data_IF_618074104164
#
_entry.id   IF_618074104164
#
_cell.length_a   1.000
_cell.length_b   1.000
_cell.length_c   1.000
_cell.angle_alpha   90.00
_cell.angle_beta   90.00
_cell.angle_gamma   90.00
#
_symmetry.space_group_name_H-M   'P 1'
#
loop_
_entity.id
_entity.type
_entity.pdbx_description
1 polymer ?
#
# COMPACT_ATOMS: atom_id res chain seq x y z
N UNK A 1 16.69 9.86 -0.47
CA UNK A 1 16.25 9.56 -1.46
C UNK A 1 16.87 8.33 -2.39
N UNK A 2 16.52 7.54 -2.63
CA UNK A 2 17.10 6.36 -3.33
C UNK A 2 16.28 5.68 -4.46
N UNK A 3 16.76 6.19 -5.77
CA UNK A 3 16.07 5.73 -7.16
C UNK A 3 16.93 5.15 -7.95
N UNK A 4 16.17 4.12 -8.23
CA UNK A 4 16.41 3.32 -9.25
C UNK A 4 15.69 2.74 -10.30
N UNK A 5 15.53 2.57 -11.73
CA UNK A 5 14.57 2.22 -12.45
C UNK A 5 14.67 0.52 -12.37
N UNK A 6 13.16 0.31 -11.68
CA UNK A 6 12.69 -1.25 -12.23
C UNK A 6 12.57 -1.96 -13.26
N UNK A 7 11.04 -0.82 -14.39
CA UNK A 7 10.82 -1.73 -15.21
C UNK A 7 10.70 -0.43 -16.43
N UNK A 8 11.58 0.07 -16.69
CA UNK A 8 12.05 0.89 -17.90
C UNK A 8 10.57 1.04 -18.75
N UNK A 9 10.51 0.00 -19.48
CA UNK A 9 9.09 0.06 -20.46
C UNK A 9 8.00 0.52 -19.74
N UNK A 10 7.31 0.67 -18.84
CA UNK A 10 6.70 1.09 -18.34
C UNK A 10 6.35 2.86 -17.05
N UNK A 11 7.84 3.07 -17.19
CA UNK A 11 8.45 3.91 -16.37
C UNK A 11 8.10 3.76 -14.62
N UNK A 12 8.38 2.81 -14.60
CA UNK A 12 8.27 2.05 -12.97
C UNK A 12 9.56 2.36 -12.10
N UNK A 13 9.32 2.92 -11.04
CA UNK A 13 10.92 3.41 -10.57
C UNK A 13 10.73 2.33 -9.07
N UNK A 14 11.84 2.15 -8.50
CA UNK A 14 12.24 1.82 -7.62
C UNK A 14 12.67 3.42 -6.86
N UNK A 15 11.42 3.53 -6.26
CA UNK A 15 11.78 5.26 -5.66
C UNK A 15 11.64 5.24 -4.46
N UNK A 16 12.53 5.59 -3.64
CA UNK A 16 12.40 5.30 -1.74
C UNK A 16 12.70 6.84 -1.66
N UNK A 17 11.44 7.41 -0.27
CA UNK A 17 12.33 7.98 0.35
C UNK A 17 11.26 8.31 1.52
N UNK A 18 11.96 9.34 2.79
CA UNK A 18 11.40 9.89 4.15
C UNK A 18 11.07 10.87 3.96
N UNK A 19 9.74 11.62 4.00
CA UNK A 19 9.76 12.84 4.48
C UNK A 19 9.23 12.79 5.59
N UNK A 20 8.82 14.56 6.21
CA UNK A 20 8.19 14.67 7.43
C UNK A 20 6.97 13.85 8.23
N UNK A 21 6.46 13.40 7.51
CA UNK A 21 5.21 12.53 7.41
C UNK A 21 5.46 11.32 7.61
N UNK A 22 6.02 10.78 6.57
CA UNK A 22 6.46 9.31 6.56
C UNK A 22 7.53 9.42 7.43
N UNK A 23 8.78 9.80 8.41
CA UNK A 23 9.12 9.39 9.33
C UNK A 23 8.77 9.22 10.69
N UNK A 24 7.60 9.91 10.78
CA UNK A 24 7.02 9.29 12.04
C UNK A 24 6.20 8.15 12.23
N UNK A 25 5.75 8.03 10.33
CA UNK A 25 4.87 6.31 10.35
C UNK A 25 5.71 5.27 10.29
N UNK A 26 7.10 5.63 9.77
CA UNK A 26 8.06 4.45 10.05
C UNK A 26 8.96 4.82 11.12
N UNK A 27 9.43 5.34 11.89
CA UNK A 27 9.40 5.35 13.42
C UNK A 27 8.39 4.60 13.97
N UNK A 28 7.18 4.80 14.48
CA UNK A 28 6.16 4.12 14.72
C UNK A 28 6.05 2.74 14.41
N UNK A 29 6.32 2.24 13.24
CA UNK A 29 5.86 0.94 12.85
C UNK A 29 7.10 0.54 13.40
N UNK A 30 8.56 1.23 13.34
CA UNK A 30 9.53 0.22 13.36
C UNK A 30 9.67 -0.29 14.95
N UNK A 31 9.12 0.64 15.93
CA UNK A 31 9.22 0.80 17.15
C UNK A 31 7.76 -0.35 17.58
N UNK A 32 6.50 -0.37 17.28
CA UNK A 32 5.31 -1.51 17.13
C UNK A 32 5.75 -2.77 17.30
N UNK A 33 6.33 -3.05 16.09
CA UNK A 33 6.34 -4.50 15.47
C UNK A 33 7.60 -5.10 16.33
N UNK A 34 8.53 -4.52 16.75
CA UNK A 34 9.32 -5.41 17.95
C UNK A 34 8.32 -5.51 19.35
N UNK A 35 7.70 -4.66 19.82
CA UNK A 35 6.71 -4.83 21.19
C UNK A 35 5.87 -6.07 20.78
N UNK A 36 5.37 -5.89 19.47
CA UNK A 36 4.70 -6.84 19.51
C UNK A 36 4.97 -8.61 19.73
N UNK A 37 6.03 -8.74 18.58
CA UNK A 37 7.03 -9.84 19.01
C UNK A 37 7.57 -10.33 20.43
N UNK A 38 7.63 -9.32 21.06
CA UNK A 38 7.97 -9.89 22.43
C UNK A 38 6.85 -9.06 23.23
N UNK A 39 5.90 -9.23 23.40
CA UNK A 39 4.34 -8.85 23.99
C UNK A 39 3.66 -10.00 23.86
N UNK A 40 3.55 -10.78 22.78
CA UNK A 40 2.57 -12.15 22.15
C UNK A 40 3.90 -13.24 21.86
N UNK A 41 3.37 -14.39 22.89
CA UNK A 41 3.87 -15.69 22.69
C UNK A 41 2.90 -16.24 21.68
N UNK A 42 2.75 -17.14 20.56
CA UNK A 42 1.70 -17.30 19.86
C UNK A 42 1.69 -19.15 19.91
N UNK A 43 0.25 -19.51 20.11
CA UNK A 43 0.03 -20.31 20.39
C UNK A 43 0.20 -21.81 19.77
N UNK A 44 0.79 -21.60 18.41
CA UNK A 44 1.16 -22.51 17.86
C UNK A 44 2.20 -22.28 16.39
N UNK A 45 2.58 -22.80 15.52
CA UNK A 45 3.67 -22.62 14.46
C UNK A 45 4.83 -21.15 14.58
N UNK A 46 5.43 -21.06 15.64
CA UNK A 46 6.05 -20.17 16.03
C UNK A 46 6.37 -19.41 15.00
N UNK A 47 7.19 -20.12 14.29
CA UNK A 47 8.38 -19.80 13.68
C UNK A 47 7.84 -19.35 12.11
N UNK A 48 6.51 -19.41 12.42
CA UNK A 48 5.58 -18.63 10.61
C UNK A 48 4.99 -17.69 10.96
N UNK A 49 4.46 -17.60 12.53
CA UNK A 49 3.81 -16.33 13.13
C UNK A 49 4.75 -15.05 12.92
N UNK A 50 6.23 -15.44 13.48
CA UNK A 50 7.16 -14.11 13.40
C UNK A 50 7.81 -14.30 12.04
N UNK A 51 7.54 -14.88 10.81
CA UNK A 51 7.71 -14.72 9.59
C UNK A 51 6.91 -13.57 8.74
N UNK A 52 5.86 -14.23 9.00
CA UNK A 52 4.11 -13.17 8.88
C UNK A 52 4.18 -12.11 9.79
N UNK A 53 4.80 -11.68 10.62
CA UNK A 53 4.48 -10.67 11.44
C UNK A 53 5.64 -9.95 10.88
N UNK A 54 7.33 -10.18 10.48
CA UNK A 54 8.02 -9.18 9.66
C UNK A 54 7.95 -9.24 8.24
N UNK A 55 6.69 -9.95 7.74
CA UNK A 55 6.48 -9.62 6.54
C UNK A 55 5.59 -7.96 6.61
N UNK A 56 4.60 -8.58 7.51
CA UNK A 56 4.01 -7.41 7.71
C UNK A 56 4.53 -6.03 7.91
N UNK A 57 5.65 -6.05 8.77
CA UNK A 57 6.27 -4.47 8.89
C UNK A 57 6.92 -4.05 7.76
N UNK A 58 7.53 -5.24 7.01
CA UNK A 58 8.34 -4.62 5.86
C UNK A 58 6.94 -4.05 4.63
N UNK A 59 5.94 -4.96 4.42
CA UNK A 59 5.06 -4.17 3.73
C UNK A 59 4.45 -2.93 4.67
N UNK A 60 4.45 -2.55 5.85
CA UNK A 60 3.79 -1.35 6.42
C UNK A 60 5.08 -0.37 6.56
N UNK A 61 6.34 -0.40 6.44
CA UNK A 61 7.29 0.16 5.86
C UNK A 61 7.48 0.80 4.31
N UNK A 62 7.30 0.00 3.32
CA UNK A 62 7.04 -0.17 2.40
C UNK A 62 6.45 0.92 1.74
N UNK A 63 4.76 1.13 2.76
CA UNK A 63 3.87 1.79 2.59
C UNK A 63 4.48 3.38 2.53
N UNK A 64 4.95 3.54 3.62
CA UNK A 64 5.41 4.76 4.09
C UNK A 64 6.63 5.43 3.03
N UNK A 65 7.29 4.74 2.74
CA UNK A 65 8.36 5.39 2.07
C UNK A 65 8.56 5.06 0.16
N UNK A 66 7.62 4.62 -0.08
CA UNK A 66 7.50 4.26 -1.61
C UNK A 66 7.04 6.12 -2.06
N UNK A 67 7.69 6.16 -2.77
CA UNK A 67 7.76 7.88 -4.15
C UNK A 67 7.15 7.18 -4.95
N UNK A 68 7.33 6.39 -5.85
CA UNK A 68 6.61 5.76 -6.99
C UNK A 68 5.13 5.23 -6.67
N UNK A 69 4.14 4.98 -7.33
CA UNK A 69 2.71 4.88 -6.95
C UNK A 69 2.41 3.63 -7.36
N UNK A 70 3.36 2.90 -8.18
CA UNK A 70 2.83 1.46 -8.87
C UNK A 70 3.79 0.49 -7.59
N UNK A 71 5.31 1.42 -6.72
CA UNK A 71 5.61 0.55 -5.62
C UNK A 71 4.87 0.77 -4.68
N UNK A 72 4.21 1.78 -4.37
CA UNK A 72 3.41 1.88 -2.96
C UNK A 72 2.24 0.74 -3.08
N UNK A 73 1.62 0.57 -4.51
CA UNK A 73 0.33 -0.58 -4.63
C UNK A 73 1.38 -1.46 -4.23
N UNK A 74 2.36 -2.22 -4.62
CA UNK A 74 2.89 -3.30 -4.36
C UNK A 74 3.39 -3.96 -2.90
N UNK A 75 3.61 -2.77 -2.12
CA UNK A 75 3.76 -2.76 -1.01
C UNK A 75 2.35 -3.19 0.08
N UNK A 76 1.54 -2.18 -0.03
CA UNK A 76 0.05 -2.07 0.15
C UNK A 76 -0.77 -3.46 -0.30
N UNK A 77 -0.72 -4.12 -1.27
CA UNK A 77 -0.62 -5.51 -1.70
C UNK A 77 0.01 -6.52 -0.76
N UNK A 78 1.20 -6.10 -0.20
CA UNK A 78 2.30 -7.20 0.30
C UNK A 78 1.71 -7.24 1.85
N UNK A 79 1.38 -5.89 2.69
CA UNK A 79 0.43 -6.00 3.43
C UNK A 79 -1.10 -7.09 3.87
N UNK A 80 -1.59 -6.99 2.74
CA UNK A 80 -2.81 -7.59 2.78
C UNK A 80 -2.38 -9.04 2.93
N UNK A 81 -1.45 -9.90 2.65
CA UNK A 81 -1.17 -11.12 2.34
C UNK A 81 -0.90 -11.57 3.88
N UNK A 82 0.17 -10.74 4.66
CA UNK A 82 0.01 -11.72 5.76
C UNK A 82 -1.00 -11.39 6.68
N UNK A 83 -1.48 -10.14 6.76
CA UNK A 83 -2.89 -10.41 7.20
C UNK A 83 -3.96 -11.10 7.50
N UNK A 84 -4.14 -11.56 6.33
CA UNK A 84 -5.05 -12.89 5.65
C UNK A 84 -4.50 -14.38 6.61
N UNK A 85 -3.03 -14.54 6.80
CA UNK A 85 -3.00 -15.76 7.35
C UNK A 85 -2.44 -15.68 8.95
N UNK A 86 -2.22 -14.51 9.48
CA UNK A 86 -2.10 -13.60 10.72
C UNK A 86 -3.53 -13.88 11.36
N UNK A 87 -4.50 -13.68 10.41
CA UNK A 87 -6.10 -13.34 11.13
C UNK A 87 -6.66 -15.09 10.98
N UNK A 88 -6.53 -15.44 9.74
CA UNK A 88 -7.10 -16.84 10.03
C UNK A 88 -6.22 -18.47 10.78
N UNK A 89 -5.49 -18.23 10.44
CA UNK A 89 -4.32 -19.18 11.75
C UNK A 89 -4.43 -18.59 13.82
N UNK A 90 -4.14 -17.43 13.46
CA UNK A 90 -4.25 -17.06 14.66
C UNK A 90 -5.08 -16.08 15.52
N UNK A 91 -6.08 -15.88 14.86
CA UNK A 91 -7.50 -15.46 15.31
C UNK A 91 -8.17 -16.63 15.96
N UNK A 92 -8.83 -15.90 16.47
CA UNK A 92 -10.15 -16.31 17.49
C UNK A 92 -11.48 -16.95 16.85
N UNK A 93 -12.24 -17.72 17.21
CA UNK A 93 -13.28 -18.07 16.75
C UNK A 93 -13.71 -18.21 15.40
N UNK A 94 -14.55 -17.52 14.68
CA UNK A 94 -14.47 -17.37 13.40
C UNK A 94 -13.61 -16.51 12.11
N UNK A 95 -11.96 -17.67 12.17
CA UNK A 95 -11.19 -16.71 12.18
C UNK A 95 -11.18 -16.75 10.41
N UNK A 96 -11.28 -18.17 10.23
CA UNK A 96 -11.44 -18.69 8.75
C UNK A 96 -12.31 -16.97 7.86
N UNK A 97 -12.98 -17.42 8.38
CA UNK A 97 -14.77 -16.25 8.30
C UNK A 97 -14.00 -15.17 8.26
N UNK A 98 -13.57 -14.52 9.11
CA UNK A 98 -13.19 -12.85 9.30
C UNK A 98 -11.79 -12.76 8.54
N UNK A 99 -10.97 -13.81 8.48
CA UNK A 99 -9.87 -13.15 6.90
C UNK A 99 -10.52 -13.28 5.76
N UNK A 100 -11.37 -14.50 5.22
CA UNK A 100 -11.85 -14.52 4.14
C UNK A 100 -12.77 -12.82 3.82
N UNK A 101 -13.18 -12.54 4.45
CA UNK A 101 -14.25 -11.31 4.59
C UNK A 101 -12.94 -10.20 4.36
N UNK A 102 -12.11 -10.31 5.35
CA UNK A 102 -11.24 -9.31 5.43
C UNK A 102 -10.86 -8.53 4.28
N UNK A 103 -10.00 -9.84 3.54
CA UNK A 103 -8.91 -9.56 2.41
C UNK A 103 -9.87 -9.76 0.86
N UNK A 104 -11.46 -9.87 0.71
CA UNK A 104 -12.10 -9.51 0.18
C UNK A 104 -12.56 -8.36 -0.49
N UNK A 105 -12.67 -7.84 1.25
CA UNK A 105 -13.00 -6.14 0.89
C UNK A 105 -12.11 -5.28 0.92
N UNK A 106 -10.80 -6.27 1.06
CA UNK A 106 -9.71 -5.19 1.24
C UNK A 106 -9.07 -5.08 -0.44
N UNK A 107 -9.30 -6.69 -0.77
CA UNK A 107 -8.72 -6.94 -2.09
C UNK A 107 -9.84 -5.99 -3.49
N UNK A 108 -11.07 -5.69 -3.02
CA UNK A 108 -12.26 -5.14 -3.85
C UNK A 108 -11.63 -3.58 -3.85
N UNK A 109 -11.43 -3.20 -2.96
CA UNK A 109 -10.43 -1.40 -2.32
C UNK A 109 -9.91 -1.28 -3.24
N UNK A 110 -8.15 -2.31 -3.00
CA UNK A 110 -6.97 -2.30 -3.49
C UNK A 110 -7.26 -2.33 -5.04
N UNK A 111 -8.39 -2.96 -5.74
CA UNK A 111 -8.32 -2.72 -7.37
C UNK A 111 -8.95 -1.90 -8.25
N UNK A 112 -9.55 -1.43 -7.36
CA UNK A 112 -10.38 0.34 -7.22
C UNK A 112 -8.96 1.56 -7.44
N UNK A 113 -8.20 0.85 -6.59
CA UNK A 113 -6.59 2.05 -6.28
C UNK A 113 -5.64 1.91 -7.76
N UNK A 114 -5.70 0.60 -8.09
CA UNK A 114 -4.83 0.36 -9.25
C UNK A 114 -5.42 0.44 -10.24
N UNK A 115 -6.42 0.67 -10.62
CA UNK A 115 -7.16 1.62 -12.08
C UNK A 115 -7.15 2.77 -11.63
N UNK A 116 -7.00 3.19 -10.66
CA UNK A 116 -7.09 4.89 -10.29
C UNK A 116 -5.51 5.43 -10.31
N UNK A 117 -4.47 4.74 -10.20
CA UNK A 117 -3.29 4.74 -10.10
C UNK A 117 -2.82 4.72 -11.89
N UNK A 118 -3.18 3.50 -12.28
CA UNK A 118 -2.67 3.50 -14.33
C UNK A 118 -3.70 4.70 -14.64
N UNK A 119 -4.97 5.29 -14.07
CA UNK A 119 -5.24 6.28 -14.91
C UNK A 119 -4.55 7.11 -15.34
N UNK A 120 -4.12 7.62 -13.64
CA UNK A 120 -3.60 8.99 -13.24
C UNK A 120 -2.40 8.66 -14.08
N UNK A 121 -1.36 7.85 -14.16
CA UNK A 121 -0.49 8.07 -14.89
C UNK A 121 -0.43 8.24 -16.15
N UNK A 122 -1.77 6.99 -17.14
CA UNK A 122 -1.67 7.36 -18.08
C UNK A 122 -2.22 8.60 -18.51
N UNK A 123 -3.68 9.16 -17.87
CA UNK A 123 -4.27 10.48 -17.98
C UNK A 123 -3.33 11.70 -18.09
N UNK A 124 -2.17 11.75 -17.06
CA UNK A 124 -1.29 12.74 -16.59
C UNK A 124 -0.03 12.39 -18.01
N UNK A 125 0.51 11.41 -18.93
CA UNK A 125 1.63 11.31 -19.70
C UNK A 125 0.81 11.91 -21.07
N UNK A 126 -0.56 11.39 -21.26
CA UNK A 126 -1.25 12.31 -22.41
C UNK A 126 -1.22 13.68 -22.48
N UNK A 127 -1.80 14.47 -21.46
CA UNK A 127 -1.82 15.93 -21.59
C UNK A 127 -0.61 16.64 -20.81
N UNK A 128 0.38 15.52 -20.48
CA UNK A 128 1.57 16.29 -20.21
C UNK A 128 2.43 16.36 -21.54
N UNK A 129 2.04 15.49 -22.45
CA UNK A 129 2.98 15.22 -23.43
C UNK A 129 4.88 14.28 -23.30
N UNK A 130 4.37 13.71 -21.85
CA UNK A 130 5.58 13.01 -21.58
C UNK A 130 5.40 11.42 -21.20
N UNK A 131 6.71 10.91 -21.16
CA UNK A 131 6.66 9.54 -21.04
C UNK A 131 5.90 8.95 -19.86
N UNK A 132 5.41 7.58 -19.88
CA UNK A 132 4.39 6.72 -18.94
C UNK A 132 5.34 7.08 -17.73
N UNK A 133 4.98 7.29 -16.45
CA UNK A 133 5.70 7.83 -15.32
C UNK A 133 4.46 7.40 -13.73
N UNK A 134 5.48 6.88 -12.95
CA UNK A 134 4.78 6.47 -11.68
C UNK A 134 5.25 7.27 -10.47
N UNK A 135 5.86 7.89 -10.67
CA UNK A 135 6.98 9.36 -10.06
C UNK A 135 5.75 9.92 -9.32
N UNK A 136 5.43 9.78 -8.13
CA UNK A 136 4.63 10.65 -7.42
C UNK A 136 4.97 11.77 -7.26
N UNK A 137 6.23 12.43 -6.93
CA UNK A 137 6.87 13.40 -7.23
C UNK A 137 6.59 14.83 -8.54
N UNK A 138 6.86 14.10 -9.65
CA UNK A 138 6.86 14.30 -10.72
C UNK A 138 5.39 14.92 -11.29
N UNK A 139 4.67 13.83 -11.12
CA UNK A 139 2.93 13.85 -10.85
C UNK A 139 2.13 15.29 -10.22
N UNK A 140 3.02 15.01 -8.93
CA UNK A 140 2.46 16.06 -8.27
C UNK A 140 3.22 17.57 -8.48
N UNK A 141 3.97 17.88 -9.13
CA UNK A 141 4.76 19.12 -9.43
C UNK A 141 4.51 20.05 -10.81
N UNK A 142 4.42 18.79 -11.51
CA UNK A 142 3.21 18.94 -12.74
C UNK A 142 1.93 18.56 -13.13
N UNK A 143 0.93 19.03 -12.55
CA UNK A 143 -0.40 18.42 -12.67
C UNK A 143 -1.18 18.62 -13.91
N UNK A 144 -0.73 17.54 -14.96
CA UNK A 144 -1.37 17.61 -16.30
C UNK A 144 -2.76 16.70 -16.32
N UNK A 145 -3.62 17.13 -15.48
CA UNK A 145 -5.15 16.51 -15.62
C UNK A 145 -6.16 17.47 -15.46
N UNK A 146 -7.37 17.04 -16.36
CA UNK A 146 -8.68 17.96 -15.91
C UNK A 146 -8.93 17.64 -15.08
N UNK A 147 -9.68 19.18 -14.31
CA UNK A 147 -10.50 18.95 -12.98
C UNK A 147 -11.35 17.76 -12.99
N UNK A 148 -12.34 17.78 -13.93
CA UNK A 148 -13.24 16.71 -13.72
C UNK A 148 -12.70 14.94 -13.53
N UNK A 149 -11.59 14.38 -14.15
CA UNK A 149 -10.75 13.63 -14.34
C UNK A 149 -9.99 13.20 -12.52
N UNK A 150 -9.46 14.79 -12.09
CA UNK A 150 -8.69 14.63 -11.46
C UNK A 150 -9.75 14.35 -9.45
N UNK A 151 -11.18 14.89 -9.93
CA UNK A 151 -12.03 14.43 -9.02
C UNK A 151 -12.62 13.21 -9.06
N UNK A 152 -12.69 12.49 -10.48
CA UNK A 152 -13.53 10.85 -10.53
C UNK A 152 -12.28 10.04 -10.20
N UNK A 153 -10.67 10.86 -9.80
CA UNK A 153 -9.21 9.96 -9.51
C UNK A 153 -9.62 9.91 -7.99
N UNK A 154 -9.77 10.85 -7.47
CA UNK A 154 -10.12 11.12 -6.30
C UNK A 154 -11.21 10.27 -5.65
N UNK A 155 -11.91 10.01 -5.87
CA UNK A 155 -13.04 9.34 -5.94
C UNK A 155 -12.80 8.04 -5.47
N UNK A 156 -11.69 7.08 -6.63
CA UNK A 156 -11.48 6.13 -6.61
C UNK A 156 -10.47 6.16 -5.74
N UNK A 157 -9.82 6.83 -4.74
CA UNK A 157 -8.84 6.36 -4.20
C UNK A 157 -9.23 6.66 -2.67
N UNK A 158 -10.36 7.69 -2.81
CA UNK A 158 -11.26 7.89 -1.45
C UNK A 158 -11.63 6.17 -0.79
N UNK A 159 -12.41 5.52 -1.96
CA UNK A 159 -13.22 4.20 -2.13
C UNK A 159 -11.94 3.44 -1.24
N UNK A 160 -10.88 3.41 -2.12
CA UNK A 160 -9.72 2.75 -1.96
C UNK A 160 -9.50 2.15 -0.36
N UNK A 161 -8.91 3.55 0.16
CA UNK A 161 -8.49 3.77 1.41
C UNK A 161 -9.75 3.82 2.43
N UNK A 162 -11.20 4.65 2.01
CA UNK A 162 -11.96 4.20 2.67
C UNK A 162 -12.52 2.42 3.11
N UNK A 163 -11.90 1.17 2.33
CA UNK A 163 -12.06 0.07 2.65
C UNK A 163 -11.18 -0.10 3.72
N UNK A 164 -10.16 0.45 3.71
CA UNK A 164 -8.82 0.46 4.45
C UNK A 164 -8.58 0.90 6.05
N UNK A 165 -8.97 2.23 5.79
CA UNK A 165 -9.42 2.88 7.01
C UNK A 165 -10.96 3.03 7.01
N UNK A 166 -11.82 1.94 7.79
CA UNK A 166 -12.99 1.89 8.43
C UNK A 166 -13.83 3.41 8.48
N UNK A 167 -13.81 3.60 7.30
CA UNK A 167 -14.91 4.89 7.50
C UNK A 167 -16.27 4.48 6.99
N UNK A 168 -17.28 5.10 8.00
CA UNK A 168 -18.41 4.25 7.47
C UNK A 168 -19.25 5.39 6.13
N UNK A 169 -20.17 4.25 5.28
CA UNK A 169 -20.66 3.11 6.02
C UNK A 169 -19.43 1.78 5.79
#
# INVERSE_FOLDING_TARGET
LSQQSWIKSLGIEWFAGIDGISLFLVVLTGLLFPFVIVAINPSHDHKAYYIWIQLLQTGCMGVFVSLDLFMFFVFFEIVLIPMYFLIGKWGHANAKYAATKFFLYTMFGSALMLVSIVSLAVLHSQNADTALTFNLLEIATNPAISTNAARMLFLGFVIAFAVKVPLFP
#
